data_IF_904500015089
#
_entry.id   IF_904500015089
#
_cell.length_a   1.000
_cell.length_b   1.000
_cell.length_c   1.000
_cell.angle_alpha   90.00
_cell.angle_beta   90.00
_cell.angle_gamma   90.00
#
_symmetry.space_group_name_H-M   'P 1'
#
loop_
_entity.id
_entity.type
_entity.pdbx_description
1 polymer ?
#
# COMPACT_ATOMS: atom_id res chain seq x y z
N UNK A 1 14.30 9.27 -14.88
CA UNK A 1 15.36 8.21 -15.18
C UNK A 1 14.58 8.14 -16.51
N UNK A 2 15.33 7.76 -17.41
CA UNK A 2 14.67 6.47 -18.57
C UNK A 2 15.20 5.08 -18.30
N UNK A 3 14.56 3.94 -18.22
CA UNK A 3 14.77 2.63 -17.90
C UNK A 3 14.27 1.97 -18.70
N UNK A 4 15.01 0.75 -19.42
CA UNK A 4 14.07 -0.66 -20.02
C UNK A 4 14.18 -1.99 -19.39
N UNK A 5 12.71 -2.27 -18.83
CA UNK A 5 12.69 -3.43 -17.86
C UNK A 5 11.57 -4.35 -18.86
N UNK A 6 11.87 -5.63 -18.62
CA UNK A 6 11.06 -6.32 -19.13
C UNK A 6 10.28 -6.58 -17.94
N UNK A 7 8.76 -7.04 -18.52
CA UNK A 7 7.44 -6.74 -17.76
C UNK A 7 6.37 -7.33 -18.20
N UNK A 8 6.12 -8.61 -17.56
CA UNK A 8 4.64 -9.46 -17.63
C UNK A 8 3.92 -8.20 -18.32
N UNK A 9 3.23 -8.91 -19.35
CA UNK A 9 2.23 -7.85 -20.32
C UNK A 9 0.81 -7.70 -19.46
N UNK A 10 0.73 -9.22 -19.17
CA UNK A 10 -0.63 -9.40 -18.33
C UNK A 10 -0.73 -9.02 -17.08
N UNK A 11 0.29 -9.06 -16.04
CA UNK A 11 0.14 -7.93 -14.78
C UNK A 11 0.32 -7.11 -15.09
N UNK A 12 0.83 -5.82 -15.85
CA UNK A 12 0.62 -4.71 -16.27
C UNK A 12 -0.92 -4.16 -16.64
N UNK A 13 -1.18 -5.19 -17.74
CA UNK A 13 -2.92 -5.03 -17.74
C UNK A 13 -3.66 -5.24 -16.85
N UNK A 14 -3.67 -6.27 -15.94
CA UNK A 14 -4.18 -6.50 -14.73
C UNK A 14 -4.18 -4.94 -13.71
N UNK A 15 -2.85 -4.64 -13.90
CA UNK A 15 -2.54 -3.62 -12.57
C UNK A 15 -3.29 -2.21 -12.94
N UNK A 16 -3.26 -2.35 -14.38
CA UNK A 16 -3.65 -0.48 -14.80
C UNK A 16 -5.36 -0.87 -14.73
N UNK A 17 -6.24 -1.90 -15.06
CA UNK A 17 -7.36 -2.22 -14.81
C UNK A 17 -7.44 -1.87 -13.36
N UNK A 18 -6.88 -2.61 -12.11
CA UNK A 18 -6.96 -2.35 -10.70
C UNK A 18 -6.87 -1.08 -10.01
N UNK A 19 -5.76 -0.70 -10.57
CA UNK A 19 -5.30 1.03 -10.45
C UNK A 19 -5.94 2.23 -11.26
N UNK A 20 -6.91 2.11 -12.07
CA UNK A 20 -7.11 2.81 -12.95
C UNK A 20 -6.14 3.90 -13.97
N UNK A 21 -4.75 2.97 -13.59
CA UNK A 21 -3.89 3.95 -14.65
C UNK A 21 -3.83 4.16 -16.01
N UNK A 22 -3.65 5.25 -16.37
CA UNK A 22 -3.70 5.12 -17.82
C UNK A 22 -2.50 5.23 -18.48
N UNK A 23 -1.08 4.73 -17.77
CA UNK A 23 0.15 4.39 -18.68
C UNK A 23 0.82 3.38 -17.92
N UNK A 24 1.67 2.57 -18.97
CA UNK A 24 2.60 1.79 -17.64
C UNK A 24 2.83 2.24 -17.16
N UNK A 25 4.04 3.74 -17.31
CA UNK A 25 4.86 3.80 -16.07
C UNK A 25 3.89 4.93 -15.14
N UNK A 26 2.61 5.03 -15.06
CA UNK A 26 1.95 5.29 -14.01
C UNK A 26 1.98 4.16 -12.85
N UNK A 27 1.59 2.49 -13.45
CA UNK A 27 1.35 1.92 -13.14
C UNK A 27 2.60 1.44 -12.01
N UNK A 28 3.74 1.59 -12.87
CA UNK A 28 5.03 1.31 -12.26
C UNK A 28 5.49 1.86 -11.07
N UNK A 29 4.58 3.55 -11.32
CA UNK A 29 5.13 4.59 -9.99
C UNK A 29 4.17 4.06 -8.68
N UNK A 30 2.85 3.83 -9.04
CA UNK A 30 1.84 3.53 -8.23
C UNK A 30 2.51 1.98 -7.51
N UNK A 31 3.01 0.74 -8.38
CA UNK A 31 3.64 -0.18 -7.79
C UNK A 31 4.37 0.49 -6.43
N UNK A 32 5.47 1.06 -7.26
CA UNK A 32 6.56 1.44 -5.94
C UNK A 32 6.19 2.04 -4.70
N UNK A 33 5.37 3.00 -5.04
CA UNK A 33 4.45 3.64 -3.66
C UNK A 33 3.97 2.74 -3.35
N UNK A 34 3.12 1.25 -3.69
CA UNK A 34 2.51 0.89 -2.92
C UNK A 34 3.43 0.03 -1.99
N UNK A 35 4.69 -0.49 -2.37
CA UNK A 35 5.43 -1.71 -1.50
C UNK A 35 6.60 -0.52 -0.70
N UNK A 36 6.77 0.70 -1.27
CA UNK A 36 7.10 1.28 0.29
C UNK A 36 5.96 1.89 1.33
N UNK A 37 4.74 2.01 0.62
CA UNK A 37 4.00 1.50 2.11
C UNK A 37 3.20 0.84 2.33
N UNK A 38 3.91 -0.54 1.87
CA UNK A 38 3.15 -2.14 2.55
C UNK A 38 3.96 -2.50 3.49
N UNK A 39 5.22 -1.52 3.44
CA UNK A 39 6.60 -1.78 4.63
C UNK A 39 6.42 -1.65 5.51
N UNK A 40 5.95 -0.08 5.74
CA UNK A 40 5.34 0.98 6.76
C UNK A 40 4.64 0.14 7.35
N UNK A 41 3.28 -0.19 7.06
CA UNK A 41 2.29 -0.91 7.39
C UNK A 41 2.29 -2.37 8.11
N UNK A 42 3.76 -3.07 7.57
CA UNK A 42 4.01 -4.02 8.07
C UNK A 42 4.96 -3.91 9.28
N UNK A 43 5.84 -2.62 9.62
CA UNK A 43 6.07 -1.95 11.05
C UNK A 43 5.62 -1.79 11.80
N UNK A 44 4.22 -1.07 11.58
CA UNK A 44 3.06 -0.58 12.21
C UNK A 44 2.16 -2.19 13.01
N UNK A 45 2.22 -2.61 12.08
CA UNK A 45 1.46 -4.66 12.46
C UNK A 45 2.24 -5.00 13.61
N UNK A 46 3.65 -4.72 13.47
CA UNK A 46 4.40 -5.38 14.18
C UNK A 46 4.49 -4.70 15.80
N UNK A 47 3.95 -3.44 15.83
CA UNK A 47 3.66 -2.98 17.45
C UNK A 47 2.37 -3.34 17.87
N UNK A 48 1.62 -4.07 16.63
CA UNK A 48 0.39 -4.67 17.46
C UNK A 48 0.52 -5.58 19.21
N UNK A 49 -0.05 -5.14 19.86
CA UNK A 49 0.25 -5.88 21.40
C UNK A 49 1.35 -5.24 22.28
N UNK A 50 2.33 -4.48 21.57
CA UNK A 50 3.42 -4.18 22.53
C UNK A 50 3.20 -2.39 22.73
N UNK A 51 2.14 -1.76 22.54
CA UNK A 51 2.15 -0.55 23.25
C UNK A 51 0.63 -1.07 23.81
N UNK A 52 0.81 0.31 24.95
CA UNK A 52 0.11 0.34 25.67
C UNK A 52 -1.28 1.58 25.26
N UNK A 53 -2.33 1.36 24.83
CA UNK A 53 -3.81 1.52 24.65
C UNK A 53 -4.33 2.53 26.13
N UNK A 54 -4.09 4.16 25.86
CA UNK A 54 -4.43 4.90 27.10
C UNK A 54 -5.87 5.11 26.33
N UNK A 55 -6.79 4.96 26.88
CA UNK A 55 -7.90 5.24 26.35
C UNK A 55 -9.14 4.89 27.01
N UNK A 56 -10.51 5.11 27.72
CA UNK A 56 -11.73 4.23 28.14
C UNK A 56 -12.21 3.73 27.08
N UNK A 57 -11.86 2.71 26.45
CA UNK A 57 -13.33 1.90 25.40
C UNK A 57 -14.34 2.10 25.53
N UNK A 58 -14.96 1.71 26.65
CA UNK A 58 -16.57 1.76 27.18
C UNK A 58 -17.56 3.09 27.15
N UNK A 59 -16.64 4.46 27.44
CA UNK A 59 -16.92 5.81 27.16
C UNK A 59 -17.08 6.37 25.78
N UNK A 60 -16.00 5.57 25.10
CA UNK A 60 -16.38 6.14 23.82
C UNK A 60 -16.72 5.61 23.12
N UNK A 61 -18.00 4.57 23.86
CA UNK A 61 -18.81 3.45 22.70
C UNK A 61 -20.72 3.98 22.90
N UNK A 62 -20.60 5.36 23.89
CA UNK A 62 -21.92 5.07 24.24
C UNK A 62 -22.50 6.68 24.10
N UNK A 63 -22.01 7.24 23.18
CA UNK A 63 -22.00 8.31 22.03
C UNK A 63 -22.57 8.40 20.97
#
# INVERSE_FOLDING_TARGET
>A
MRTNIVIDDDLIAQAMQTSGATTKREVVDLGLRALIRAQAYAELRSLRGKLQWEGDLDAMRTD
#
